data_IF_138192785301
#
_entry.id   IF_138192785301
#
_cell.length_a   1.000
_cell.length_b   1.000
_cell.length_c   1.000
_cell.angle_alpha   90.00
_cell.angle_beta   90.00
_cell.angle_gamma   90.00
#
_symmetry.space_group_name_H-M   'P 1'
#
loop_
_entity.id
_entity.type
_entity.pdbx_description
1 polymer ?
#
# COMPACT_ATOMS: atom_id res chain seq x y z
N UNK A 1 0.86 13.36 27.32
CA UNK A 1 1.66 11.68 27.72
C UNK A 1 2.83 11.39 27.84
N UNK A 2 3.00 11.15 29.35
CA UNK A 2 4.24 10.40 29.63
C UNK A 2 4.39 9.04 28.88
N UNK A 3 5.28 8.97 27.79
CA UNK A 3 6.02 7.90 27.70
C UNK A 3 6.50 6.69 28.34
N UNK A 4 5.83 5.90 28.96
CA UNK A 4 6.32 5.18 30.13
C UNK A 4 7.21 3.93 29.23
N UNK A 5 8.17 3.26 29.28
CA UNK A 5 8.66 1.90 29.09
C UNK A 5 7.66 1.02 28.93
N UNK A 6 6.90 0.87 29.69
CA UNK A 6 5.70 -0.23 30.19
C UNK A 6 4.66 0.29 29.26
N UNK A 7 4.13 1.30 28.68
CA UNK A 7 3.24 1.92 27.62
C UNK A 7 4.08 1.27 26.20
N UNK A 8 5.08 1.47 26.29
CA UNK A 8 5.90 1.34 24.75
C UNK A 8 5.73 -0.30 24.51
N UNK A 9 5.71 -1.19 25.50
CA UNK A 9 6.32 -2.24 25.70
C UNK A 9 4.60 -3.12 25.77
N UNK A 10 3.90 -2.47 26.05
CA UNK A 10 2.07 -2.58 26.01
C UNK A 10 1.83 -2.44 24.76
N UNK A 11 2.20 -1.06 24.01
CA UNK A 11 1.76 -1.27 22.24
C UNK A 11 2.35 -2.32 21.44
N UNK A 12 3.16 -2.34 21.82
CA UNK A 12 4.58 -2.73 20.72
C UNK A 12 4.04 -4.65 21.02
N UNK A 13 3.78 -5.19 22.22
CA UNK A 13 3.04 -6.63 22.38
C UNK A 13 1.77 -6.56 21.49
N UNK A 14 0.98 -5.68 22.15
CA UNK A 14 -0.53 -5.65 21.13
C UNK A 14 -0.11 -5.87 19.95
N UNK A 15 0.38 -4.76 19.11
CA UNK A 15 0.41 -4.83 17.49
C UNK A 15 1.46 -6.31 17.10
N UNK A 16 2.44 -6.69 17.77
CA UNK A 16 3.20 -7.83 17.52
C UNK A 16 1.85 -9.15 17.59
N UNK A 17 1.28 -8.84 18.28
CA UNK A 17 -0.36 -9.99 18.76
C UNK A 17 -0.93 -9.14 17.09
N UNK A 18 -1.77 -8.61 17.32
CA UNK A 18 -2.04 -8.76 16.49
C UNK A 18 -1.83 -8.87 14.65
N UNK A 19 -0.42 -8.76 14.37
CA UNK A 19 0.32 -9.25 13.25
C UNK A 19 0.30 -10.70 13.01
N UNK A 20 0.29 -11.31 14.48
CA UNK A 20 0.50 -12.42 14.16
C UNK A 20 -0.62 -13.14 13.81
N UNK A 21 -2.00 -12.34 14.55
CA UNK A 21 -3.52 -13.41 14.05
C UNK A 21 -3.58 -13.09 12.85
N UNK A 22 -3.58 -11.80 12.26
CA UNK A 22 -3.37 -11.30 11.26
C UNK A 22 -3.07 -11.95 10.03
N UNK A 23 -1.51 -12.09 9.92
CA UNK A 23 -1.08 -12.76 9.10
C UNK A 23 -1.28 -14.16 8.79
N UNK A 24 -1.46 -15.02 10.33
CA UNK A 24 -2.08 -16.40 10.09
C UNK A 24 -3.62 -16.45 9.53
N UNK A 25 -4.70 -16.08 10.14
CA UNK A 25 -5.75 -15.90 9.47
C UNK A 25 -5.49 -15.42 7.86
N UNK A 26 -5.06 -14.48 7.11
CA UNK A 26 -5.00 -14.54 5.70
C UNK A 26 -4.72 -15.41 5.42
N UNK A 27 -3.47 -16.37 5.39
CA UNK A 27 -2.93 -17.45 4.63
C UNK A 27 -3.51 -18.88 5.18
N UNK A 28 -4.52 -18.61 6.17
CA UNK A 28 -5.76 -19.73 6.16
C UNK A 28 -6.99 -19.82 5.29
N UNK A 29 -7.95 -18.37 5.16
CA UNK A 29 -8.75 -18.03 4.29
C UNK A 29 -8.62 -17.75 3.10
N UNK A 30 -7.15 -17.59 2.23
CA UNK A 30 -7.29 -17.30 0.90
C UNK A 30 -7.80 -15.85 0.49
N UNK A 31 -7.58 -15.03 1.86
CA UNK A 31 -8.25 -13.84 1.30
C UNK A 31 -6.73 -12.80 1.42
N UNK A 32 -6.66 -12.09 0.24
CA UNK A 32 -5.59 -11.25 -0.15
C UNK A 32 -5.28 -9.96 1.40
N UNK A 33 -4.17 -10.39 1.69
CA UNK A 33 -4.12 -9.73 3.19
C UNK A 33 -4.23 -7.75 2.60
N UNK A 34 -4.20 -7.38 1.83
CA UNK A 34 -4.51 -6.06 1.28
C UNK A 34 -5.89 -6.07 1.06
N UNK A 35 -6.91 -6.48 1.11
CA UNK A 35 -8.13 -6.53 1.44
C UNK A 35 -8.88 -6.75 2.70
N UNK A 36 -7.62 -7.24 3.23
CA UNK A 36 -8.15 -7.19 4.97
C UNK A 36 -7.72 -5.47 6.09
N UNK A 37 -6.68 -5.19 5.31
CA UNK A 37 -6.43 -3.98 5.93
C UNK A 37 -7.34 -3.16 4.99
N UNK A 38 -7.78 -2.85 4.19
CA UNK A 38 -8.67 -1.79 3.44
C UNK A 38 -10.46 -2.18 3.93
N UNK A 39 -10.23 -3.43 4.13
CA UNK A 39 -11.62 -3.55 5.13
C UNK A 39 -11.49 -2.87 6.84
N UNK A 40 -10.25 -3.00 7.40
CA UNK A 40 -10.11 -2.34 8.77
C UNK A 40 -10.28 -0.97 8.38
N UNK A 41 -9.60 -0.62 7.46
CA UNK A 41 -9.53 0.77 7.33
C UNK A 41 -10.57 1.36 6.56
N UNK A 42 -11.48 1.04 6.20
CA UNK A 42 -12.86 1.63 5.54
C UNK A 42 -13.67 1.19 7.45
N UNK A 43 -13.44 0.51 8.39
CA UNK A 43 -14.36 0.40 9.35
C UNK A 43 -13.75 1.14 10.79
N UNK A 44 -12.70 1.96 10.53
CA UNK A 44 -12.31 2.79 11.00
C UNK A 44 -12.55 4.59 10.81
N UNK A 45 -12.77 4.50 9.77
CA UNK A 45 -13.23 5.62 8.95
C UNK A 45 -14.29 6.39 9.43
N UNK A 46 -14.92 7.83 8.84
CA UNK A 46 -15.90 8.37 9.24
C UNK A 46 -17.33 7.67 8.67
N UNK A 47 -17.22 6.76 7.89
CA UNK A 47 -18.81 5.70 7.41
C UNK A 47 -18.37 4.68 7.72
N UNK A 48 -17.77 4.29 8.38
CA UNK A 48 -17.54 2.88 9.40
C UNK A 48 -17.41 3.35 11.01
N UNK A 49 -17.63 2.13 11.51
CA UNK A 49 -18.01 2.11 13.32
C UNK A 49 -16.97 2.63 14.43
N UNK A 50 -15.72 2.88 13.37
CA UNK A 50 -14.74 3.90 14.71
C UNK A 50 -15.23 5.21 14.08
N UNK A 51 -15.77 5.96 13.24
CA UNK A 51 -16.00 6.81 12.81
C UNK A 51 -14.75 7.87 12.85
N UNK A 52 -14.04 7.92 12.95
CA UNK A 52 -12.25 8.23 12.53
C UNK A 52 -12.25 9.45 11.85
N UNK A 53 -12.68 10.64 11.93
CA UNK A 53 -12.56 11.62 10.87
C UNK A 53 -11.32 12.31 10.68
N UNK A 54 -11.04 11.72 9.41
CA UNK A 54 -9.68 12.12 8.71
C UNK A 54 -9.94 13.27 7.39
N UNK A 55 -9.62 14.29 7.65
CA UNK A 55 -9.82 14.87 6.21
C UNK A 55 -8.56 16.09 6.56
N UNK A 56 -6.75 15.23 6.40
CA UNK A 56 -5.67 15.89 6.34
C UNK A 56 -4.82 15.31 5.22
N UNK A 57 -4.82 15.68 4.14
CA UNK A 57 -4.11 15.46 2.83
C UNK A 57 -2.60 15.56 3.13
N UNK A 58 -2.25 16.34 3.93
CA UNK A 58 -0.68 16.40 4.11
C UNK A 58 -0.17 15.30 5.35
N UNK A 59 -1.14 15.00 6.14
CA UNK A 59 -0.92 13.42 7.52
C UNK A 59 -0.98 12.94 6.47
N UNK A 60 -1.95 12.24 5.64
CA UNK A 60 -1.90 11.24 4.59
C UNK A 60 -0.91 11.15 3.30
N UNK A 61 -0.36 12.20 2.57
CA UNK A 61 0.39 12.22 1.86
C UNK A 61 2.16 11.64 2.81
N UNK A 62 2.35 12.21 4.06
CA UNK A 62 3.28 12.03 5.11
C UNK A 62 3.70 10.73 5.27
N UNK A 63 2.57 9.84 6.11
CA UNK A 63 2.38 8.31 6.18
C UNK A 63 2.52 7.71 4.64
N UNK A 64 1.97 7.92 3.59
CA UNK A 64 2.01 7.19 2.51
C UNK A 64 3.39 7.40 1.61
N UNK A 65 3.89 8.47 2.10
CA UNK A 65 5.75 8.64 1.38
C UNK A 65 6.67 7.89 2.43
N UNK A 66 6.12 7.83 3.87
CA UNK A 66 7.24 7.18 4.53
C UNK A 66 6.93 5.42 4.23
N UNK A 67 5.90 4.88 4.01
CA UNK A 67 5.38 3.93 3.99
C UNK A 67 5.88 3.89 2.51
N UNK A 68 5.78 4.23 1.53
CA UNK A 68 6.26 3.65 0.43
C UNK A 68 7.86 3.74 0.03
N UNK A 69 8.75 4.61 0.68
CA UNK A 69 10.12 4.36 0.94
C UNK A 69 10.26 2.85 1.51
N UNK A 70 9.37 2.94 2.71
CA UNK A 70 9.68 1.09 3.52
C UNK A 70 9.83 0.53 2.25
N UNK A 71 8.51 0.32 1.98
CA UNK A 71 8.04 -0.69 1.23
C UNK A 71 9.28 -0.99 -0.74
N UNK A 72 9.24 0.46 -1.07
CA UNK A 72 10.37 0.18 -2.27
C UNK A 72 11.53 -0.52 -1.87
N UNK A 73 12.21 0.28 -0.25
CA UNK A 73 13.28 -0.17 -0.18
C UNK A 73 14.01 -1.75 0.80
N UNK A 74 12.88 -2.17 1.41
CA UNK A 74 12.69 -3.58 1.33
C UNK A 74 12.56 -4.62 0.57
N UNK A 75 11.87 -4.37 -0.77
CA UNK A 75 11.63 -4.99 -1.65
C UNK A 75 12.92 -4.85 -2.61
N UNK A 76 13.29 -4.00 -2.67
CA UNK A 76 15.29 -3.20 -3.50
C UNK A 76 15.86 -4.40 -2.23
N UNK A 77 15.89 -4.60 -1.39
CA UNK A 77 17.19 -5.35 -0.56
C UNK A 77 16.75 -6.80 -0.52
N UNK A 78 15.69 -7.59 -0.50
CA UNK A 78 15.13 -8.45 -0.85
C UNK A 78 15.11 -9.09 -1.79
N UNK A 79 15.65 -8.41 -2.95
CA UNK A 79 15.77 -8.73 -4.27
C UNK A 79 16.95 -9.55 -4.49
N UNK A 80 16.76 -10.70 -4.98
CA UNK A 80 18.00 -11.82 -4.95
C UNK A 80 18.37 -11.13 -6.48
N UNK A 81 19.82 -10.68 -6.58
CA UNK A 81 20.35 -10.36 -8.46
C UNK A 81 20.69 -11.83 -8.74
N UNK A 82 20.92 -12.84 -8.11
CA UNK A 82 21.69 -14.21 -8.83
C UNK A 82 19.87 -14.60 -9.88
N UNK A 83 19.06 -14.37 -9.44
CA UNK A 83 17.62 -14.35 -10.07
C UNK A 83 17.06 -13.49 -10.90
N UNK A 84 17.52 -12.02 -10.62
CA UNK A 84 16.97 -11.12 -11.41
C UNK A 84 18.01 -10.74 -12.80
N UNK A 85 19.21 -10.93 -12.73
CA UNK A 85 20.44 -10.87 -13.66
C UNK A 85 19.75 -10.94 -14.58
N UNK A 86 19.94 -12.59 -14.56
CA UNK A 86 19.14 -13.50 -15.96
C UNK A 86 18.15 -12.60 -17.10
N UNK A 87 16.49 -12.15 -16.15
CA UNK A 87 15.74 -11.37 -16.77
C UNK A 87 15.83 -10.12 -16.82
N UNK A 88 16.72 -9.17 -16.42
CA UNK A 88 17.03 -8.03 -16.28
C UNK A 88 16.20 -6.77 -17.81
N UNK A 89 16.69 -7.50 -19.21
CA UNK A 89 16.10 -6.91 -20.48
C UNK A 89 14.39 -6.58 -19.92
N UNK A 90 13.97 -7.98 -19.90
CA UNK A 90 12.48 -8.18 -20.19
C UNK A 90 11.90 -7.82 -18.79
N UNK A 91 12.45 -7.42 -17.56
CA UNK A 91 12.35 -6.41 -16.73
C UNK A 91 12.07 -5.00 -16.99
N UNK A 92 13.61 -4.58 -17.50
CA UNK A 92 13.76 -3.14 -17.65
C UNK A 92 12.29 -2.51 -18.78
N UNK A 93 11.79 -3.71 -19.84
CA UNK A 93 10.95 -3.35 -20.67
C UNK A 93 9.73 -3.35 -20.48
N UNK A 94 9.24 -4.30 -19.42
CA UNK A 94 7.73 -4.42 -18.93
C UNK A 94 7.81 -2.77 -17.91
N UNK A 95 8.77 -2.36 -17.06
CA UNK A 95 8.48 -1.40 -16.32
C UNK A 95 9.08 0.14 -16.91
N UNK A 96 9.19 0.05 -17.95
CA UNK A 96 9.06 0.89 -18.75
C UNK A 96 8.08 1.36 -19.78
N UNK A 97 8.35 0.54 -20.93
CA UNK A 97 7.40 0.90 -21.92
C UNK A 97 6.25 -0.18 -22.14
N UNK A 98 5.84 -1.04 -20.55
CA UNK A 98 4.72 -1.79 -20.83
C UNK A 98 3.89 -0.47 -19.71
N UNK A 99 4.75 -0.01 -18.69
CA UNK A 99 3.86 1.00 -17.46
C UNK A 99 3.57 1.72 -18.47
N UNK A 100 3.81 2.61 -19.28
CA UNK A 100 3.66 3.67 -20.36
C UNK A 100 2.58 2.67 -21.47
N UNK A 101 2.66 2.21 -22.10
CA UNK A 101 1.54 1.82 -22.38
C UNK A 101 0.05 1.63 -21.67
N UNK A 102 0.26 0.71 -20.49
CA UNK A 102 -0.84 0.89 -19.63
C UNK A 102 -1.51 1.91 -19.57
N UNK A 103 -0.47 3.02 -18.78
CA UNK A 103 -0.68 3.87 -18.79
C UNK A 103 -1.61 5.17 -19.57
N UNK A 104 -0.91 4.86 -20.48
CA UNK A 104 -1.83 5.76 -21.94
C UNK A 104 -2.98 5.16 -22.11
N UNK A 105 -2.84 3.76 -21.97
CA UNK A 105 -4.48 3.00 -22.66
C UNK A 105 -5.70 3.05 -21.80
N UNK A 106 -5.31 3.19 -20.44
CA UNK A 106 -6.25 3.35 -19.39
C UNK A 106 -6.61 4.75 -19.63
N UNK A 107 -5.94 5.84 -19.03
CA UNK A 107 -5.85 7.10 -18.90
C UNK A 107 -6.55 7.63 -20.34
N UNK A 108 -6.49 7.08 -21.69
CA UNK A 108 -7.36 7.46 -22.96
C UNK A 108 -8.41 6.76 -22.40
N UNK A 109 -8.68 5.92 -21.78
CA UNK A 109 -10.37 5.24 -21.76
C UNK A 109 -11.09 6.04 -20.87
N UNK A 110 -10.11 6.36 -19.89
CA UNK A 110 -10.71 6.66 -18.77
C UNK A 110 -10.94 8.74 -19.32
N UNK A 111 -10.53 8.98 -19.94
CA UNK A 111 -10.62 10.35 -20.88
C UNK A 111 -11.91 10.11 -21.79
N UNK A 112 -12.10 9.25 -22.59
CA UNK A 112 -13.56 8.80 -23.61
C UNK A 112 -14.74 8.69 -22.48
N UNK A 113 -14.56 8.15 -21.84
CA UNK A 113 -15.74 7.78 -20.93
C UNK A 113 -16.21 8.96 -19.79
N UNK A 114 -15.09 9.55 -19.66
CA UNK A 114 -15.41 10.46 -18.20
C UNK A 114 -15.42 12.02 -18.83
N UNK A 115 -15.67 13.16 -17.93
CA UNK A 115 -15.74 14.30 -18.62
C UNK A 115 -14.63 15.30 -18.37
N UNK A 116 -13.51 14.04 -17.85
CA UNK A 116 -12.04 14.49 -16.90
C UNK A 116 -11.04 15.38 -18.41
N UNK A 117 -10.52 16.44 -17.49
CA UNK A 117 -9.33 16.74 -18.95
C UNK A 117 -8.34 15.60 -19.10
N UNK A 118 -7.57 15.34 -19.92
CA UNK A 118 -6.77 14.77 -20.20
C UNK A 118 -5.11 14.60 -19.28
N UNK A 119 -4.92 15.76 -18.55
CA UNK A 119 -4.13 15.53 -17.38
C UNK A 119 -4.92 15.18 -16.23
N UNK A 120 -6.13 14.83 -15.68
CA UNK A 120 -6.86 14.39 -14.48
C UNK A 120 -6.64 13.46 -14.75
N UNK A 121 -7.02 12.28 -16.26
CA UNK A 121 -7.32 10.53 -16.94
C UNK A 121 -6.17 10.50 -16.80
N UNK A 122 -4.69 11.21 -16.84
CA UNK A 122 -3.47 10.30 -17.18
C UNK A 122 -2.52 10.28 -16.03
#
# INVERSE_FOLDING_TARGET
>A
MNLTIENILIVGSVLLFISIVVGKTSYKFGVPTLLLFLAIGMLAGSDGIGGIRFDDPKIAQFVGVVSLNFILFSGGLDTNWTSVKPILREGIVLSTLGVLLTALTLGGFVWYITDFTFYESM
#
